data_IF_251189035809
#
_entry.id   IF_251189035809
#
_cell.length_a   1.000
_cell.length_b   1.000
_cell.length_c   1.000
_cell.angle_alpha   90.00
_cell.angle_beta   90.00
_cell.angle_gamma   90.00
#
_symmetry.space_group_name_H-M   'P 1'
#
loop_
_entity.id
_entity.type
_entity.pdbx_description
1 polymer ?
#
# COMPACT_ATOMS: atom_id res chain seq x y z
N UNK A 1 -0.60 0.20 14.28
CA UNK A 1 0.17 0.58 15.15
C UNK A 1 1.88 0.23 15.04
N UNK A 2 2.58 1.49 14.66
CA UNK A 2 3.82 1.22 13.76
C UNK A 2 4.96 0.72 14.74
N UNK A 3 6.29 -0.12 14.57
CA UNK A 3 7.03 -0.08 15.70
C UNK A 3 7.46 0.36 16.59
N UNK A 4 7.41 1.91 16.43
CA UNK A 4 8.14 3.01 17.57
C UNK A 4 6.52 2.80 18.60
N UNK A 5 5.78 3.12 17.80
CA UNK A 5 4.78 2.91 18.78
C UNK A 5 4.30 1.86 19.67
N UNK A 6 4.57 0.79 19.35
CA UNK A 6 4.32 -0.64 19.85
C UNK A 6 4.69 -0.30 21.34
N UNK A 7 3.78 -0.90 22.62
CA UNK A 7 4.03 -0.71 23.91
C UNK A 7 5.15 -1.90 24.85
N UNK A 8 5.28 -2.74 23.96
CA UNK A 8 6.18 -4.03 24.45
C UNK A 8 6.99 -4.12 23.25
N UNK A 9 8.30 -5.08 23.60
CA UNK A 9 9.63 -5.61 22.95
C UNK A 9 8.63 -6.24 22.15
N UNK A 10 8.10 -7.40 22.30
CA UNK A 10 7.21 -8.56 21.85
C UNK A 10 6.56 -7.87 20.22
N UNK A 11 5.79 -6.61 20.77
CA UNK A 11 4.90 -5.90 19.68
C UNK A 11 5.28 -5.45 18.74
N UNK A 12 7.24 -4.66 19.28
CA UNK A 12 8.13 -3.91 18.10
C UNK A 12 8.59 -4.74 17.18
N UNK A 13 9.13 -6.12 18.21
CA UNK A 13 9.50 -7.13 17.02
C UNK A 13 8.29 -8.03 16.24
N UNK A 14 7.40 -7.82 16.47
CA UNK A 14 6.13 -8.54 15.77
C UNK A 14 5.85 -7.72 14.53
N UNK A 15 5.76 -6.37 14.67
CA UNK A 15 5.69 -5.11 13.90
C UNK A 15 6.61 -5.11 12.57
N UNK A 16 8.41 -5.08 13.47
CA UNK A 16 9.19 -5.21 12.32
C UNK A 16 9.17 -6.41 11.51
N UNK A 17 8.67 -8.00 12.06
CA UNK A 17 8.45 -9.20 11.06
C UNK A 17 7.39 -9.10 10.06
N UNK A 18 6.49 -8.25 10.96
CA UNK A 18 4.93 -8.03 9.69
C UNK A 18 5.40 -6.79 9.06
N UNK A 19 6.21 -5.99 8.97
CA UNK A 19 6.69 -4.97 7.86
C UNK A 19 7.70 -5.79 6.64
N UNK A 20 8.44 -6.57 7.10
CA UNK A 20 9.72 -7.62 6.35
C UNK A 20 8.63 -8.34 5.61
N UNK A 21 7.73 -9.17 5.92
CA UNK A 21 6.95 -9.80 5.46
C UNK A 21 6.41 -9.70 4.30
N UNK A 22 5.67 -8.17 4.82
CA UNK A 22 4.72 -7.06 3.41
C UNK A 22 5.60 -6.38 2.48
N UNK A 23 6.81 -6.78 2.68
CA UNK A 23 7.72 -5.84 1.89
C UNK A 23 8.37 -7.06 0.87
N UNK A 24 8.27 -8.51 1.21
CA UNK A 24 8.91 -9.26 0.61
C UNK A 24 7.61 -9.61 -0.43
N UNK A 25 6.55 -10.22 0.32
CA UNK A 25 5.07 -9.80 -0.87
C UNK A 25 5.13 -8.73 -2.20
N UNK A 26 4.98 -7.76 -1.12
CA UNK A 26 5.16 -6.58 -2.57
C UNK A 26 6.40 -6.72 -3.35
N UNK A 27 7.53 -6.62 -3.17
CA UNK A 27 8.14 -7.57 -4.54
C UNK A 27 7.64 -8.30 -5.36
N UNK A 28 7.16 -9.41 -4.59
CA UNK A 28 6.72 -10.80 -5.97
C UNK A 28 5.72 -10.32 -6.35
N UNK A 29 4.57 -9.90 -5.98
CA UNK A 29 3.17 -8.93 -6.62
C UNK A 29 4.13 -8.32 -7.89
N UNK A 30 4.79 -7.18 -7.71
CA UNK A 30 5.42 -6.44 -8.95
C UNK A 30 6.32 -6.95 -9.67
N UNK A 31 6.89 -7.95 -9.80
CA UNK A 31 7.55 -9.12 -10.21
C UNK A 31 6.68 -9.86 -11.30
N UNK A 32 5.47 -10.59 -10.54
CA UNK A 32 4.66 -11.15 -11.35
C UNK A 32 4.06 -10.00 -12.51
N UNK A 33 3.09 -8.89 -11.49
CA UNK A 33 2.47 -7.65 -12.66
C UNK A 33 3.33 -7.24 -13.43
N UNK A 34 5.08 -7.65 -13.29
CA UNK A 34 6.25 -6.72 -14.34
C UNK A 34 5.94 -5.16 -14.12
N UNK A 35 5.58 -4.32 -13.14
CA UNK A 35 5.53 -3.05 -12.61
C UNK A 35 5.23 -2.68 -11.39
N UNK A 36 5.73 -1.67 -10.83
CA UNK A 36 5.60 -1.17 -9.28
C UNK A 36 4.40 -0.93 -8.66
N UNK A 37 3.70 -1.09 -7.81
CA UNK A 37 2.51 -0.82 -7.04
C UNK A 37 2.36 0.39 -7.08
N UNK A 38 1.63 0.97 -7.25
CA UNK A 38 1.17 2.19 -7.15
C UNK A 38 0.77 2.65 -5.13
N UNK A 39 1.29 3.62 -4.99
CA UNK A 39 1.53 3.92 -3.36
C UNK A 39 0.64 5.09 -3.27
N UNK A 40 0.53 5.02 -1.86
CA UNK A 40 0.24 6.48 -0.93
C UNK A 40 -1.04 7.26 -2.22
N UNK A 41 -0.99 8.23 -2.25
CA UNK A 41 -1.50 9.00 -3.28
C UNK A 41 -2.40 8.19 -4.32
N UNK A 42 -1.00 7.46 -5.25
CA UNK A 42 -1.40 7.22 -6.51
C UNK A 42 -1.82 6.15 -6.57
N UNK A 43 -1.80 5.45 -5.26
CA UNK A 43 -2.96 4.15 -5.20
C UNK A 43 -4.52 4.22 -5.35
N UNK A 44 -4.77 6.03 -4.69
CA UNK A 44 -6.25 6.09 -4.70
C UNK A 44 -6.40 6.95 -5.80
N UNK A 45 -5.78 7.20 -7.03
CA UNK A 45 -6.18 7.70 -7.94
C UNK A 45 -5.95 6.55 -9.03
N UNK A 46 -5.25 5.57 -8.82
CA UNK A 46 -5.74 4.23 -9.84
C UNK A 46 -6.99 3.12 -9.57
N UNK A 47 -7.17 3.55 -8.11
CA UNK A 47 -8.30 3.39 -7.47
C UNK A 47 -9.82 3.92 -8.49
N UNK A 48 -9.51 4.99 -8.36
CA UNK A 48 -10.65 5.39 -8.96
C UNK A 48 -10.89 5.59 -10.02
N UNK A 49 -9.82 5.08 -10.61
CA UNK A 49 -9.96 5.19 -12.37
C UNK A 49 -10.37 3.64 -12.97
N UNK A 50 -10.43 2.97 -11.91
CA UNK A 50 -10.38 1.41 -11.70
C UNK A 50 -12.21 1.15 -12.29
N UNK A 51 -12.77 1.81 -12.02
CA UNK A 51 -14.44 1.93 -12.40
C UNK A 51 -14.83 2.15 -13.55
N UNK A 52 -14.88 3.27 -14.30
CA UNK A 52 -15.20 4.47 -15.16
C UNK A 52 -13.76 4.63 -16.12
N UNK A 53 -12.74 5.09 -15.54
CA UNK A 53 -11.31 5.00 -15.81
C UNK A 53 -11.01 7.18 -15.88
N UNK A 54 -12.16 7.17 -14.63
CA UNK A 54 -11.86 8.79 -14.66
C UNK A 54 -11.44 9.01 -13.38
N UNK A 55 -9.88 10.29 -12.85
CA UNK A 55 -9.37 10.67 -11.78
C UNK A 55 -9.95 10.40 -10.69
N UNK A 56 -9.92 10.56 -9.24
CA UNK A 56 -10.98 11.25 -8.21
C UNK A 56 -11.22 12.55 -8.41
N UNK A 57 -10.50 13.45 -9.01
CA UNK A 57 -10.64 14.74 -8.99
C UNK A 57 -11.97 15.15 -10.24
N UNK A 58 -11.48 14.60 -11.46
CA UNK A 58 -12.74 14.56 -12.51
C UNK A 58 -14.06 14.18 -12.00
N UNK A 59 -14.48 13.24 -10.82
CA UNK A 59 -15.73 12.97 -10.76
C UNK A 59 -16.00 13.94 -9.81
N UNK A 60 -15.52 15.03 -9.29
CA UNK A 60 -15.99 15.77 -8.08
C UNK A 60 -16.40 17.16 -8.82
N UNK A 61 -16.52 17.24 -10.57
CA UNK A 61 -16.70 17.83 -11.31
C UNK A 61 -18.11 17.44 -11.82
N UNK A 62 -18.73 16.29 -11.67
CA UNK A 62 -19.66 15.42 -12.28
C UNK A 62 -21.13 15.93 -11.18
#
# INVERSE_FOLDING_TARGET
MGIEQAPTEQGKESARGLKDSSKAEERHVEAEKGSDLAKGADRFEERARSSDGRSAGDKQHD
#
